data_IF_346309297920
#
_entry.id   IF_346309297920
#
_cell.length_a   1.000
_cell.length_b   1.000
_cell.length_c   1.000
_cell.angle_alpha   90.00
_cell.angle_beta   90.00
_cell.angle_gamma   90.00
#
_symmetry.space_group_name_H-M   'P 1'
#
loop_
_entity.id
_entity.type
_entity.pdbx_description
1 polymer ?
#
# COMPACT_ATOMS: atom_id res chain seq x y z
N UNK A 1 -28.42 45.88 2.57
CA UNK A 1 -27.69 44.85 1.45
C UNK A 1 -26.95 44.60 0.76
N UNK A 2 -25.54 43.78 1.15
CA UNK A 2 -24.53 43.03 0.52
C UNK A 2 -23.49 42.31 1.55
N UNK A 3 -23.89 41.17 1.37
CA UNK A 3 -23.11 39.86 1.88
C UNK A 3 -21.96 39.75 1.35
N UNK A 4 -20.65 39.84 1.84
CA UNK A 4 -19.29 39.30 1.18
C UNK A 4 -19.42 38.07 1.61
N UNK A 5 -19.43 37.05 0.70
CA UNK A 5 -19.23 35.67 1.11
C UNK A 5 -17.47 35.21 0.91
N UNK A 6 -16.70 34.83 2.28
CA UNK A 6 -15.55 34.42 1.62
C UNK A 6 -15.62 32.76 1.82
N UNK A 7 -15.03 32.53 0.92
CA UNK A 7 -15.27 30.80 0.53
C UNK A 7 -14.12 30.00 1.70
N UNK A 8 -14.73 29.33 2.31
CA UNK A 8 -13.95 28.62 3.42
C UNK A 8 -12.97 27.23 2.47
N UNK A 9 -11.50 27.71 2.22
CA UNK A 9 -10.43 26.91 1.88
C UNK A 9 -10.05 25.85 2.65
N UNK A 10 -10.81 24.47 2.73
CA UNK A 10 -10.04 23.53 3.70
C UNK A 10 -8.64 23.31 3.34
N UNK A 11 -7.84 23.17 4.38
CA UNK A 11 -6.19 23.37 5.29
C UNK A 11 -6.19 22.12 5.20
N UNK A 12 -6.63 20.99 4.90
CA UNK A 12 -5.61 19.39 5.30
C UNK A 12 -5.30 18.56 4.23
N UNK A 13 -4.72 19.22 2.74
CA UNK A 13 -3.93 18.47 2.23
C UNK A 13 -2.53 18.23 2.25
N UNK A 14 -2.10 17.01 2.81
CA UNK A 14 -0.16 17.25 2.30
C UNK A 14 -0.11 16.65 0.97
N UNK A 15 1.04 17.47 0.68
CA UNK A 15 1.14 17.61 -0.56
C UNK A 15 1.63 15.88 -1.30
N UNK A 16 1.22 15.80 -2.14
CA UNK A 16 1.99 14.49 -3.51
C UNK A 16 3.09 14.97 -3.86
N UNK A 17 4.40 13.89 -3.50
CA UNK A 17 5.73 14.29 -4.08
C UNK A 17 5.16 15.23 -5.32
N UNK A 18 4.45 14.78 -6.47
CA UNK A 18 3.88 15.32 -7.62
C UNK A 18 3.90 16.64 -7.45
N UNK A 19 3.55 17.06 -6.64
CA UNK A 19 2.94 18.72 -6.46
C UNK A 19 3.92 20.08 -6.44
N UNK A 20 5.11 19.57 -6.25
CA UNK A 20 6.24 20.25 -6.28
C UNK A 20 7.07 19.74 -7.19
N UNK A 21 7.20 19.23 -8.77
CA UNK A 21 7.64 19.04 -9.63
C UNK A 21 8.27 20.10 -10.67
N UNK A 22 9.42 20.91 -11.12
CA UNK A 22 9.14 21.53 -11.74
C UNK A 22 9.04 21.69 -13.37
N UNK A 23 7.98 21.88 -13.65
CA UNK A 23 7.27 21.90 -15.37
C UNK A 23 8.15 21.95 -16.12
N UNK A 24 9.46 21.29 -16.64
CA UNK A 24 10.05 21.96 -17.40
C UNK A 24 11.05 20.57 -17.19
N UNK A 25 10.73 19.39 -18.31
CA UNK A 25 11.54 18.68 -18.94
C UNK A 25 10.52 18.73 -20.60
N UNK A 26 11.68 19.08 -21.42
CA UNK A 26 11.57 18.99 -22.61
C UNK A 26 11.81 17.39 -23.08
N UNK A 27 10.84 17.18 -23.69
CA UNK A 27 10.99 15.68 -24.26
C UNK A 27 12.07 15.77 -25.31
N UNK A 28 12.91 14.67 -25.17
CA UNK A 28 13.77 13.89 -26.07
C UNK A 28 13.07 12.74 -26.02
N UNK A 29 12.47 12.72 -26.96
CA UNK A 29 11.81 11.38 -27.42
C UNK A 29 13.21 10.43 -28.07
N UNK A 30 13.83 9.66 -27.55
CA UNK A 30 14.09 9.00 -28.36
C UNK A 30 13.15 7.42 -28.79
N UNK A 31 12.43 7.29 -29.74
CA UNK A 31 12.01 6.31 -30.89
C UNK A 31 12.53 5.35 -31.00
N UNK A 32 12.38 4.26 -29.90
CA UNK A 32 13.00 2.73 -30.00
C UNK A 32 11.58 2.23 -30.03
N UNK A 33 11.24 2.18 -31.44
CA UNK A 33 10.23 0.95 -32.37
C UNK A 33 10.81 -0.73 -31.82
N UNK A 34 10.09 -0.70 -30.35
CA UNK A 34 10.06 -2.28 -30.11
C UNK A 34 8.97 -2.28 -29.25
N UNK A 35 8.01 -3.05 -29.45
CA UNK A 35 7.54 -4.10 -28.71
C UNK A 35 6.20 -3.47 -28.01
N UNK A 36 4.87 -4.46 -28.47
CA UNK A 36 3.41 -4.04 -27.46
C UNK A 36 3.96 -3.84 -26.06
N UNK A 37 3.89 -2.52 -25.89
CA UNK A 37 4.03 -2.33 -23.91
C UNK A 37 3.59 -3.46 -23.34
N UNK A 38 4.61 -3.86 -22.36
CA UNK A 38 3.61 -5.04 -21.58
C UNK A 38 2.47 -4.51 -20.70
N UNK A 39 1.41 -4.52 -21.04
CA UNK A 39 0.68 -3.61 -20.41
C UNK A 39 0.33 -4.22 -18.56
N UNK A 40 0.69 -5.41 -18.65
CA UNK A 40 0.82 -6.03 -17.59
C UNK A 40 1.94 -5.52 -16.16
N UNK A 41 2.52 -4.77 -16.98
CA UNK A 41 4.09 -4.52 -15.93
C UNK A 41 3.64 -2.87 -15.86
N UNK A 42 3.17 -2.68 -14.23
CA UNK A 42 2.87 -1.67 -13.63
C UNK A 42 3.87 -0.84 -13.60
N UNK A 43 4.65 0.87 -14.02
CA UNK A 43 5.08 0.95 -13.39
C UNK A 43 4.80 2.18 -12.18
N UNK A 44 5.51 2.88 -11.92
CA UNK A 44 5.23 3.63 -10.68
C UNK A 44 4.67 4.45 -10.95
N UNK A 45 4.41 5.45 -11.28
CA UNK A 45 3.63 6.73 -11.97
C UNK A 45 2.00 5.71 -11.81
N UNK A 46 1.90 5.12 -12.77
CA UNK A 46 0.74 4.33 -13.18
C UNK A 46 -0.31 3.84 -11.53
N UNK A 47 0.96 3.10 -10.92
CA UNK A 47 0.54 2.69 -9.72
C UNK A 47 0.03 3.34 -8.65
N UNK A 48 0.46 4.79 -8.81
CA UNK A 48 0.12 5.90 -7.44
C UNK A 48 -1.15 6.88 -7.81
N UNK A 49 -1.15 6.77 -9.50
CA UNK A 49 -2.31 7.58 -9.77
C UNK A 49 -3.74 6.43 -9.69
N UNK A 50 -3.61 5.06 -9.90
CA UNK A 50 -4.43 4.41 -9.23
C UNK A 50 -4.90 3.86 -8.10
N UNK A 51 -3.51 3.81 -7.36
CA UNK A 51 -4.06 4.21 -5.62
C UNK A 51 -4.58 5.32 -5.35
N UNK A 52 -4.46 6.46 -6.25
CA UNK A 52 -5.06 8.09 -5.84
C UNK A 52 -6.71 7.44 -5.82
N UNK A 53 -6.90 6.93 -7.07
CA UNK A 53 -8.19 6.80 -7.60
C UNK A 53 -9.22 5.50 -6.74
N UNK A 54 -8.40 4.49 -6.21
CA UNK A 54 -9.09 3.66 -5.33
C UNK A 54 -9.81 4.17 -4.11
N UNK A 55 -8.38 5.57 -3.88
CA UNK A 55 -8.25 6.15 -2.33
C UNK A 55 -9.76 6.92 -1.78
N UNK A 56 -9.95 7.97 -3.48
CA UNK A 56 -11.03 8.34 -3.80
C UNK A 56 -13.03 7.68 -3.39
N UNK A 57 -12.44 6.20 -3.88
CA UNK A 57 -13.50 5.85 -3.51
C UNK A 57 -14.09 5.14 -2.33
N UNK A 58 -13.19 4.97 -1.31
CA UNK A 58 -13.27 4.70 0.45
C UNK A 58 -14.29 5.37 0.68
N UNK A 59 -15.11 5.16 1.65
CA UNK A 59 -16.47 5.82 2.45
C UNK A 59 -15.56 6.81 3.33
N UNK A 60 -16.03 8.07 3.38
CA UNK A 60 -15.03 8.74 4.36
C UNK A 60 -14.74 8.41 5.89
N UNK A 61 -16.35 7.86 6.40
CA UNK A 61 -15.97 7.70 7.71
C UNK A 61 -15.25 6.30 8.07
N UNK A 62 -14.66 5.27 6.74
CA UNK A 62 -13.93 4.51 7.04
C UNK A 62 -12.58 4.78 6.62
N UNK A 63 -12.14 5.97 5.99
CA UNK A 63 -11.19 6.65 5.40
C UNK A 63 -10.02 6.80 6.74
N UNK A 64 -10.71 7.03 8.00
CA UNK A 64 -10.30 7.36 8.72
C UNK A 64 -9.03 5.83 9.78
N UNK A 65 -9.85 5.04 9.17
CA UNK A 65 -9.24 3.36 9.88
C UNK A 65 -8.00 3.32 9.10
N UNK A 66 -8.04 4.08 7.35
CA UNK A 66 -6.44 3.03 6.94
C UNK A 66 -5.72 4.05 6.45
N UNK A 67 -4.49 4.36 6.47
CA UNK A 67 -3.41 4.93 5.66
C UNK A 67 -2.91 3.91 4.62
N UNK A 68 -2.16 4.86 3.66
CA UNK A 68 -1.17 4.00 2.93
C UNK A 68 -0.12 4.79 2.81
N UNK A 69 1.24 4.11 2.39
CA UNK A 69 2.31 4.53 1.95
C UNK A 69 3.00 4.93 0.52
N UNK A 70 3.15 5.47 -0.14
CA UNK A 70 4.45 5.92 -1.07
C UNK A 70 4.92 4.85 -1.91
N UNK A 71 4.72 4.34 -2.53
CA UNK A 71 5.42 2.88 -3.28
C UNK A 71 7.25 2.75 -3.39
N UNK A 72 7.87 4.43 -3.24
CA UNK A 72 9.08 4.19 -2.98
C UNK A 72 9.65 4.26 -1.94
N UNK A 73 8.79 4.69 -0.82
CA UNK A 73 9.13 4.56 0.12
C UNK A 73 10.38 3.82 1.30
N UNK A 74 9.17 2.88 1.05
CA UNK A 74 10.33 1.60 1.59
C UNK A 74 11.67 0.86 0.93
N UNK A 75 11.88 1.30 -0.72
CA UNK A 75 12.95 1.09 -1.65
C UNK A 75 13.41 2.09 -1.16
N UNK A 76 13.52 3.50 -0.77
CA UNK A 76 14.54 4.73 -0.18
C UNK A 76 15.07 4.43 1.31
N UNK A 77 13.91 4.20 2.27
CA UNK A 77 14.61 3.12 3.37
C UNK A 77 16.16 2.09 2.96
N UNK A 78 15.08 1.16 2.39
CA UNK A 78 16.10 -0.09 2.02
C UNK A 78 17.29 0.31 1.18
N UNK A 79 17.76 1.58 0.60
CA UNK A 79 18.26 1.43 -0.33
C UNK A 79 19.76 2.78 0.83
N UNK A 80 19.37 2.72 1.77
CA UNK A 80 19.69 4.06 2.44
C UNK A 80 19.26 5.81 1.76
N UNK A 81 18.76 6.01 1.27
CA UNK A 81 18.43 7.18 0.81
C UNK A 81 17.44 8.06 1.49
N UNK A 82 18.18 9.09 1.67
CA UNK A 82 16.51 9.92 2.62
C UNK A 82 15.91 9.43 3.43
N UNK A 83 16.80 8.56 4.07
CA UNK A 83 15.86 7.84 5.73
C UNK A 83 15.06 9.00 6.32
N UNK A 84 15.77 10.44 6.94
CA UNK A 84 15.10 10.77 7.91
C UNK A 84 13.60 11.85 7.55
N UNK A 85 13.47 11.89 5.94
CA UNK A 85 12.95 12.28 5.44
C UNK A 85 11.52 11.34 4.74
N UNK A 86 12.12 10.45 4.84
CA UNK A 86 11.31 8.81 5.07
C UNK A 86 10.35 8.23 6.25
N UNK A 87 10.88 8.52 7.42
CA UNK A 87 10.65 8.75 8.40
C UNK A 87 9.78 9.77 9.27
N UNK A 88 10.08 11.11 8.79
CA UNK A 88 8.92 12.33 8.98
C UNK A 88 7.73 12.46 7.83
N UNK A 89 8.17 11.31 6.53
CA UNK A 89 6.98 11.64 6.12
C UNK A 89 5.99 10.47 6.44
N UNK A 90 6.31 9.37 7.19
CA UNK A 90 5.59 8.22 7.91
C UNK A 90 4.66 8.50 8.98
N UNK A 91 5.73 9.27 9.93
CA UNK A 91 5.18 9.97 11.09
C UNK A 91 3.78 11.10 10.67
N UNK A 92 3.59 11.81 9.47
CA UNK A 92 2.62 12.64 9.06
C UNK A 92 1.72 11.70 9.21
N UNK A 93 1.77 10.26 8.63
CA UNK A 93 0.40 9.52 8.55
C UNK A 93 -0.38 8.76 9.67
N UNK A 94 0.30 8.97 10.88
CA UNK A 94 -0.01 8.55 12.21
C UNK A 94 -0.39 7.38 12.05
N UNK A 95 0.78 6.12 11.66
CA UNK A 95 0.06 4.97 11.70
C UNK A 95 -0.25 4.00 12.76
N UNK A 96 0.20 5.00 14.21
CA UNK A 96 -0.50 4.12 15.14
C UNK A 96 -1.41 4.83 15.40
N UNK A 97 -2.68 5.25 14.68
CA UNK A 97 -3.93 5.47 14.91
C UNK A 97 -4.71 5.10 13.97
N UNK A 98 -4.44 4.44 13.21
CA UNK A 98 -4.96 3.89 11.51
C UNK A 98 -5.00 2.17 12.46
N UNK A 99 -6.02 1.24 11.75
CA UNK A 99 -6.17 -0.55 12.29
C UNK A 99 -5.63 -0.65 10.59
N UNK A 100 -5.39 0.03 9.86
CA UNK A 100 -4.49 -0.60 8.52
C UNK A 100 -3.72 0.41 8.19
N UNK A 101 -2.22 -0.33 7.58
CA UNK A 101 -1.72 0.57 6.76
C UNK A 101 -0.98 -0.26 5.88
N UNK A 102 -1.40 -0.07 4.63
CA UNK A 102 -0.81 -0.45 3.45
C UNK A 102 0.64 0.28 3.30
N UNK A 103 1.44 -0.90 3.01
CA UNK A 103 2.92 -0.59 2.41
C UNK A 103 3.63 -1.31 1.03
N UNK A 104 3.11 -0.81 0.23
CA UNK A 104 3.90 -1.07 -0.99
C UNK A 104 5.32 -1.08 -1.06
N UNK A 105 5.94 -2.27 -1.20
CA UNK A 105 7.25 -2.94 -1.40
C UNK A 105 7.77 -2.83 -3.00
N UNK A 106 8.76 -1.80 -3.23
CA UNK A 106 9.48 -2.24 -4.72
C UNK A 106 10.87 -2.78 -4.04
N UNK A 107 11.27 -3.83 -4.76
CA UNK A 107 12.80 -4.22 -4.99
C UNK A 107 13.08 -4.75 -5.88
N UNK A 108 14.15 -4.47 -6.42
CA UNK A 108 14.87 -4.98 -7.29
C UNK A 108 13.67 -4.89 -8.49
N UNK A 109 12.58 -4.02 -9.19
CA UNK A 109 12.13 -4.78 -10.17
C UNK A 109 10.54 -5.43 -9.87
N UNK A 110 10.18 -5.55 -8.52
CA UNK A 110 9.16 -6.74 -7.79
C UNK A 110 8.18 -5.96 -7.33
N UNK A 111 7.23 -6.32 -6.95
CA UNK A 111 6.14 -5.41 -6.17
C UNK A 111 5.70 -6.32 -5.23
N UNK A 112 5.83 -6.36 -4.26
CA UNK A 112 5.04 -6.74 -3.04
C UNK A 112 3.99 -5.67 -1.97
N UNK A 113 3.27 -6.54 -0.63
CA UNK A 113 2.21 -5.78 -0.14
C UNK A 113 2.71 -6.03 1.09
N UNK A 114 2.91 -5.46 1.90
CA UNK A 114 3.41 -5.43 3.86
C UNK A 114 2.03 -4.17 3.77
N UNK A 115 1.23 -5.22 4.84
CA UNK A 115 -0.13 -4.65 5.41
C UNK A 115 0.25 -4.55 6.99
N UNK A 116 -0.07 -3.49 7.42
CA UNK A 116 0.22 -3.13 9.19
C UNK A 116 -1.23 -3.11 9.73
N UNK A 117 -1.14 -4.46 10.39
CA UNK A 117 -2.62 -4.52 10.78
C UNK A 117 -2.81 -4.26 12.89
N UNK A 118 -3.63 -3.73 13.48
CA UNK A 118 -3.66 -3.34 14.29
C UNK A 118 -2.20 -2.91 15.50
N UNK A 119 -1.55 -1.82 14.74
CA UNK A 119 -0.68 -1.07 15.16
C UNK A 119 -1.23 0.25 16.62
N UNK A 120 -2.83 0.47 16.49
CA UNK A 120 -2.88 1.14 17.49
C UNK A 120 -2.58 0.30 19.00
N UNK A 121 -2.80 -0.92 18.67
CA UNK A 121 -2.77 -2.42 20.03
C UNK A 121 -1.21 -2.44 20.84
N UNK A 122 -1.19 -2.14 22.02
CA UNK A 122 0.15 -2.16 22.64
C UNK A 122 0.46 -3.88 23.31
N UNK A 123 -1.04 -4.35 23.06
CA UNK A 123 -0.26 -5.85 23.54
C UNK A 123 -0.47 -7.11 22.07
N UNK A 124 1.03 -7.12 22.10
CA UNK A 124 1.29 -8.16 21.54
C UNK A 124 1.04 -9.97 21.77
N UNK A 125 0.62 -10.00 23.03
CA UNK A 125 0.18 -10.96 23.36
C UNK A 125 -1.08 -11.53 22.70
N UNK A 126 -1.90 -11.04 22.60
CA UNK A 126 -3.37 -11.39 22.35
C UNK A 126 -3.49 -11.22 20.79
N UNK A 127 -3.23 -12.77 20.27
CA UNK A 127 -3.24 -13.29 19.14
C UNK A 127 -4.60 -13.00 18.27
N UNK A 128 -5.83 -12.72 18.49
CA UNK A 128 -6.61 -11.69 18.73
C UNK A 128 -6.21 -10.29 18.19
N UNK A 129 -6.09 -9.56 18.71
CA UNK A 129 -6.16 -7.98 18.50
C UNK A 129 -4.67 -7.32 18.64
N UNK A 130 -3.68 -8.38 18.85
CA UNK A 130 -2.51 -7.98 18.69
C UNK A 130 -2.05 -7.50 17.81
N UNK A 131 -1.06 -5.93 17.17
CA UNK A 131 -0.36 -6.14 16.28
C UNK A 131 0.42 -7.19 15.40
N UNK A 132 0.31 -6.52 14.03
CA UNK A 132 0.30 -7.89 12.83
C UNK A 132 1.06 -7.48 11.77
N UNK A 133 2.02 -7.82 11.01
CA UNK A 133 2.49 -7.56 9.60
C UNK A 133 2.49 -8.89 8.64
N UNK A 134 2.29 -8.76 7.48
CA UNK A 134 1.16 -9.24 6.82
C UNK A 134 1.75 -9.25 5.38
N UNK A 135 2.38 -9.96 4.34
CA UNK A 135 3.85 -10.25 3.52
C UNK A 135 2.87 -10.66 2.52
N UNK A 136 1.99 -9.45 1.31
CA UNK A 136 1.66 -10.48 -0.03
C UNK A 136 2.31 -10.25 -0.50
N UNK A 137 3.46 -11.17 -1.46
CA UNK A 137 3.48 -11.60 -2.52
C UNK A 137 3.25 -12.73 -3.52
N UNK A 138 2.57 -12.38 -4.99
CA UNK A 138 2.18 -12.81 -5.81
C UNK A 138 3.07 -13.86 -6.55
N UNK A 139 4.33 -13.32 -6.60
CA UNK A 139 5.51 -13.77 -6.79
C UNK A 139 6.09 -14.98 -6.15
N UNK A 140 6.47 -16.28 -6.60
CA UNK A 140 6.24 -17.55 -5.76
C UNK A 140 7.74 -17.52 -5.41
N UNK A 141 8.09 -16.99 -5.03
CA UNK A 141 10.13 -16.88 -5.04
C UNK A 141 10.27 -17.66 -3.84
N UNK A 142 11.63 -18.49 -3.97
CA UNK A 142 12.25 -19.76 -3.10
C UNK A 142 12.17 -19.08 -1.83
N UNK A 143 12.65 -17.84 -1.74
CA UNK A 143 12.43 -17.02 -0.44
C UNK A 143 11.81 -15.64 -0.05
N UNK A 144 10.21 -16.30 0.59
CA UNK A 144 9.08 -15.22 1.00
C UNK A 144 9.93 -14.14 2.39
N UNK A 145 10.81 -14.89 3.07
CA UNK A 145 11.44 -14.29 4.01
C UNK A 145 12.20 -13.48 3.84
N UNK A 146 13.12 -12.88 2.70
CA UNK A 146 14.02 -12.13 2.64
C UNK A 146 14.25 -10.58 2.80
N UNK A 147 12.88 -10.24 2.92
CA UNK A 147 12.75 -9.16 3.61
C UNK A 147 12.69 -8.57 4.54
N UNK A 148 12.86 -9.80 5.58
CA UNK A 148 11.90 -9.75 7.24
C UNK A 148 12.85 -8.97 8.09
N UNK A 149 14.65 -9.19 7.91
CA UNK A 149 15.50 -8.35 8.64
C UNK A 149 14.71 -6.85 8.60
N UNK A 150 14.45 -6.52 7.65
CA UNK A 150 14.46 -5.08 6.33
C UNK A 150 13.61 -4.64 7.40
N UNK A 151 12.14 -5.23 6.97
CA UNK A 151 10.80 -5.22 7.48
C UNK A 151 10.99 -4.53 8.73
N UNK A 152 11.65 -5.73 9.95
CA UNK A 152 11.42 -5.76 11.46
C UNK A 152 12.30 -3.80 11.70
N UNK A 153 13.35 -3.60 11.02
CA UNK A 153 14.40 -2.51 11.29
C UNK A 153 12.95 -1.41 10.52
N UNK A 154 12.93 -1.30 9.71
CA UNK A 154 11.96 -0.17 9.16
C UNK A 154 11.31 0.00 10.42
N UNK A 155 10.25 -1.17 11.07
CA UNK A 155 9.52 -0.91 11.81
C UNK A 155 10.08 -0.50 12.82
N UNK A 156 10.98 -0.79 13.55
CA UNK A 156 12.04 -0.15 14.98
C UNK A 156 12.51 1.39 14.72
N UNK A 157 12.82 1.61 13.07
CA UNK A 157 12.98 3.04 13.50
C UNK A 157 11.48 3.89 13.25
N UNK A 158 10.89 3.41 12.89
CA UNK A 158 9.20 4.22 12.71
C UNK A 158 8.91 4.10 14.32
N UNK A 159 9.00 3.57 15.43
CA UNK A 159 8.83 3.58 16.71
C UNK A 159 9.40 4.27 17.34
N UNK A 160 10.82 4.57 16.93
CA UNK A 160 11.97 5.06 17.67
C UNK A 160 11.74 6.56 17.13
N UNK A 161 11.19 7.06 16.14
CA UNK A 161 11.01 8.01 15.14
C UNK A 161 9.73 8.82 15.28
N UNK A 162 8.64 7.61 16.16
CA UNK A 162 7.47 8.38 17.19
C UNK A 162 7.44 8.45 18.33
N UNK A 163 9.17 8.05 19.16
CA UNK A 163 9.36 8.02 20.63
C UNK A 163 8.33 7.05 21.38
N UNK A 164 8.11 6.35 20.76
CA UNK A 164 7.18 5.23 21.47
C UNK A 164 7.98 4.58 22.67
N UNK A 165 7.58 3.95 23.71
CA UNK A 165 8.20 3.40 24.68
C UNK A 165 8.57 2.02 24.62
N UNK A 166 7.72 1.28 23.62
CA UNK A 166 7.67 -0.09 23.09
C UNK A 166 8.86 -0.47 22.89
N UNK A 167 9.70 -1.46 23.55
CA UNK A 167 11.18 -2.05 22.99
C UNK A 167 11.22 -2.71 21.74
N UNK A 168 12.46 -2.63 21.61
CA UNK A 168 12.98 -3.33 20.31
C UNK A 168 12.59 -4.91 20.71
N UNK A 169 12.60 -5.75 21.92
CA UNK A 169 11.90 -7.14 22.18
C UNK A 169 10.62 -7.31 21.90
N UNK A 170 9.61 -5.73 22.18
CA UNK A 170 8.14 -6.03 21.40
C UNK A 170 8.23 -6.21 20.29
N UNK A 171 8.56 -5.22 19.61
CA UNK A 171 8.95 -5.40 18.14
C UNK A 171 9.35 -6.35 17.37
N UNK A 172 10.34 -7.61 18.16
CA UNK A 172 10.32 -8.44 17.40
C UNK A 172 9.60 -9.96 17.72
N UNK A 173 8.93 -9.76 18.84
CA UNK A 173 7.09 -10.20 18.71
C UNK A 173 6.33 -9.95 18.27
N UNK A 174 6.11 -8.72 17.34
CA UNK A 174 4.98 -8.83 16.81
C UNK A 174 4.86 -10.00 15.39
N UNK A 175 3.78 -10.25 15.07
CA UNK A 175 4.15 -11.66 14.10
C UNK A 175 4.13 -10.61 12.56
N UNK A 176 5.26 -11.90 11.52
CA UNK A 176 5.77 -11.76 10.36
C UNK A 176 4.85 -12.35 9.67
N UNK A 177 3.91 -12.64 8.73
CA UNK A 177 3.29 -13.67 8.24
C UNK A 177 3.33 -13.47 6.76
N UNK A 178 3.09 -14.71 6.10
CA UNK A 178 3.24 -14.97 4.82
C UNK A 178 2.89 -15.60 4.19
N UNK A 179 1.29 -15.30 3.99
CA UNK A 179 0.14 -16.18 3.87
C UNK A 179 0.11 -16.41 1.98
N UNK A 180 -0.26 -17.42 1.54
CA UNK A 180 -0.59 -18.09 0.39
C UNK A 180 -1.16 -17.17 -0.32
N UNK A 181 -0.98 -16.15 -0.89
CA UNK A 181 -1.98 -15.40 -2.25
C UNK A 181 -2.34 -16.23 -3.65
N UNK A 182 -2.89 -15.79 -4.56
CA UNK A 182 -2.97 -15.93 -5.99
C UNK A 182 -1.62 -15.65 -6.37
N UNK A 183 -0.85 -16.81 -7.52
CA UNK A 183 0.07 -16.68 -7.80
C UNK A 183 0.00 -15.84 -9.26
N UNK A 184 0.81 -14.98 -9.40
CA UNK A 184 0.79 -14.17 -10.51
C UNK A 184 1.56 -14.83 -12.07
N UNK A 185 1.32 -14.91 -13.21
CA UNK A 185 1.93 -15.37 -14.01
C UNK A 185 2.75 -14.22 -15.15
N UNK A 186 4.14 -14.08 -15.02
CA UNK A 186 4.77 -12.91 -15.86
C UNK A 186 5.04 -11.95 -15.11
N UNK A 187 4.81 -10.84 -15.70
CA UNK A 187 5.26 -9.37 -14.74
C UNK A 187 4.10 -8.54 -13.92
N UNK A 188 3.06 -9.12 -13.76
CA UNK A 188 1.25 -8.90 -13.13
C UNK A 188 2.00 -7.97 -11.72
N UNK A 189 3.33 -7.95 -11.07
CA UNK A 189 3.05 -8.03 -9.81
C UNK A 189 2.53 -6.78 -9.23
N UNK A 190 2.72 -5.40 -9.84
CA UNK A 190 1.95 -4.53 -9.10
C UNK A 190 0.49 -4.57 -9.40
N UNK A 191 -0.36 -5.19 -10.28
CA UNK A 191 -1.36 -5.10 -10.38
C UNK A 191 -2.11 -6.05 -9.01
N UNK A 192 -1.25 -7.07 -8.89
CA UNK A 192 -1.67 -7.94 -7.65
C UNK A 192 -1.52 -6.81 -6.61
N UNK A 193 -0.62 -6.30 -6.19
CA UNK A 193 -0.65 -5.28 -4.63
C UNK A 193 -1.58 -4.28 -5.05
N UNK A 194 -2.16 -3.92 -6.14
CA UNK A 194 -3.49 -3.00 -6.38
C UNK A 194 -4.63 -3.95 -5.99
N UNK A 195 -4.73 -5.08 -6.45
CA UNK A 195 -5.72 -5.69 -6.12
C UNK A 195 -6.24 -6.40 -4.70
N UNK A 196 -4.59 -6.17 -4.24
CA UNK A 196 -4.61 -6.97 -2.48
C UNK A 196 -5.40 -5.71 -1.72
N UNK A 197 -4.71 -5.02 -2.39
CA UNK A 197 -5.18 -3.67 -1.55
C UNK A 197 -6.80 -3.21 -1.43
N UNK A 198 -7.76 -3.54 -3.07
CA UNK A 198 -8.86 -3.32 -3.35
C UNK A 198 -9.52 -4.08 -1.91
N UNK A 199 -9.02 -5.63 -2.15
CA UNK A 199 -9.48 -6.64 -1.58
C UNK A 199 -9.73 -5.85 0.07
N UNK A 200 -8.35 -5.59 0.58
CA UNK A 200 -8.87 -5.27 1.51
C UNK A 200 -9.83 -3.70 1.99
N UNK A 201 -9.85 -3.12 0.84
CA UNK A 201 -11.11 -2.45 0.98
C UNK A 201 -11.93 -2.20 1.17
N UNK A 202 -12.41 -2.86 0.38
CA UNK A 202 -13.82 -3.36 -0.16
C UNK A 202 -14.67 -4.76 0.30
N UNK A 203 -13.89 -5.71 0.99
CA UNK A 203 -14.43 -6.98 1.17
C UNK A 203 -14.79 -6.61 2.67
N UNK A 204 -16.07 -7.22 2.51
CA UNK A 204 -17.50 -7.05 3.24
C UNK A 204 -16.63 -8.27 4.58
N UNK A 205 -16.64 -9.42 4.56
CA UNK A 205 -15.73 -10.27 5.07
C UNK A 205 -14.97 -9.78 6.05
N UNK A 206 -13.87 -9.03 5.38
CA UNK A 206 -12.61 -8.14 6.68
C UNK A 206 -13.56 -7.26 7.13
N UNK A 207 -14.87 -6.45 6.43
CA UNK A 207 -15.35 -5.92 7.74
C UNK A 207 -15.86 -6.82 9.03
N UNK A 208 -16.97 -7.90 8.42
CA UNK A 208 -17.56 -8.98 9.49
C UNK A 208 -16.51 -9.35 10.29
N UNK A 209 -15.58 -9.76 9.89
CA UNK A 209 -14.53 -9.82 10.85
C UNK A 209 -13.96 -9.19 12.10
N UNK A 210 -13.48 -8.08 11.16
CA UNK A 210 -13.06 -6.81 12.28
C UNK A 210 -14.40 -6.40 13.27
N UNK A 211 -15.44 -5.99 13.19
CA UNK A 211 -16.40 -5.64 13.40
C UNK A 211 -17.04 -6.62 14.68
N UNK A 212 -17.22 -8.08 14.73
CA UNK A 212 -17.56 -8.92 15.56
C UNK A 212 -16.29 -9.11 16.51
N UNK A 213 -14.73 -8.94 16.54
CA UNK A 213 -14.08 -8.92 17.02
C UNK A 213 -13.71 -10.53 17.31
N UNK A 214 -14.26 -11.10 16.47
CA UNK A 214 -13.89 -12.90 16.27
C UNK A 214 -13.18 -13.46 15.47
N UNK A 215 -11.87 -12.53 15.72
CA UNK A 215 -10.93 -13.63 15.08
C UNK A 215 -10.42 -14.82 15.78
N UNK A 216 -10.92 -15.30 15.74
CA UNK A 216 -10.44 -16.75 16.39
C UNK A 216 -9.90 -17.77 15.17
N UNK A 217 -9.90 -17.38 14.00
CA UNK A 217 -9.48 -17.81 12.91
C UNK A 217 -8.14 -17.28 12.60
N UNK A 218 -7.10 -17.56 12.54
CA UNK A 218 -5.99 -17.40 11.14
C UNK A 218 -5.93 -16.66 10.41
N UNK A 219 -5.50 -15.34 10.09
CA UNK A 219 -4.87 -14.55 8.95
C UNK A 219 -4.78 -15.74 8.05
N UNK A 220 -3.80 -16.68 8.14
CA UNK A 220 -3.51 -17.54 7.00
C UNK A 220 -4.83 -18.17 6.08
N UNK A 221 -5.66 -18.53 7.26
CA UNK A 221 -6.75 -19.16 6.56
C UNK A 221 -8.00 -18.57 5.89
N UNK A 222 -8.09 -17.15 6.45
CA UNK A 222 -9.08 -16.47 5.61
C UNK A 222 -8.20 -15.84 4.51
N UNK A 223 -7.34 -15.83 3.99
CA UNK A 223 -6.90 -15.32 2.91
C UNK A 223 -6.83 -16.82 2.22
N UNK A 224 -6.98 -18.05 2.14
CA UNK A 224 -6.44 -19.24 2.02
C UNK A 224 -8.52 -19.67 1.58
N UNK A 225 -9.58 -19.32 2.07
CA UNK A 225 -11.30 -19.80 1.86
C UNK A 225 -11.17 -18.61 1.11
N UNK A 226 -11.23 -18.12 -0.37
CA UNK A 226 -12.28 -18.00 -0.91
C UNK A 226 -11.77 -16.10 -0.89
N UNK A 227 -10.80 -15.40 -0.22
CA UNK A 227 -10.82 -14.29 -0.47
C UNK A 227 -10.20 -13.56 -1.47
N UNK A 228 -9.79 -14.22 -2.36
CA UNK A 228 -9.63 -13.70 -3.87
C UNK A 228 -10.33 -14.80 -4.61
N UNK A 229 -11.19 -14.00 -5.51
CA UNK A 229 -11.74 -13.76 -6.76
C UNK A 229 -11.37 -14.23 -7.69
N UNK A 230 -10.83 -15.07 -8.40
CA UNK A 230 -10.37 -15.37 -9.60
C UNK A 230 -10.93 -14.08 -10.71
N UNK A 231 -12.52 -14.24 -10.81
CA UNK A 231 -13.32 -13.85 -11.50
C UNK A 231 -13.34 -11.75 -11.13
N UNK A 232 -13.25 -11.49 -9.91
CA UNK A 232 -12.76 -10.22 -8.87
C UNK A 232 -11.06 -10.02 -10.17
N UNK A 233 -10.86 -10.89 -10.01
CA UNK A 233 -9.27 -10.59 -10.22
C UNK A 233 -8.99 -10.01 -11.74
N UNK A 234 -9.51 -11.02 -12.47
CA UNK A 234 -9.68 -10.91 -13.94
C UNK A 234 -10.28 -9.53 -14.42
N UNK A 235 -11.56 -9.24 -13.65
CA UNK A 235 -12.13 -7.69 -14.13
C UNK A 235 -11.46 -7.30 -13.55
N UNK A 236 -10.50 -6.95 -12.36
CA UNK A 236 -9.68 -5.92 -12.06
C UNK A 236 -8.55 -5.81 -12.83
N UNK A 237 -8.11 -6.66 -13.32
CA UNK A 237 -6.74 -6.51 -14.90
C UNK A 237 -7.77 -5.88 -15.90
N UNK A 238 -8.40 -5.74 -16.07
CA UNK A 238 -9.07 -5.35 -17.29
C UNK A 238 -9.42 -3.65 -17.16
N UNK A 239 -10.04 -3.22 -16.02
CA UNK A 239 -10.40 -1.97 -15.70
C UNK A 239 -8.69 -1.60 -15.03
N UNK A 240 -7.98 -1.70 -15.00
CA UNK A 240 -6.43 -0.94 -14.67
C UNK A 240 -6.02 -1.23 -16.45
N UNK A 241 -6.00 -1.90 -17.29
CA UNK A 241 -5.32 -2.03 -18.41
C UNK A 241 -6.84 -0.60 -19.67
N UNK A 242 -7.97 -0.77 -19.48
CA UNK A 242 -8.76 -0.20 -19.71
C UNK A 242 -8.37 1.63 -18.95
N UNK A 243 -7.91 1.47 -17.76
CA UNK A 243 -7.23 3.02 -16.72
C UNK A 243 -6.09 3.55 -17.69
N UNK A 244 -5.29 2.60 -18.19
CA UNK A 244 -3.71 2.60 -18.77
C UNK A 244 -4.01 3.63 -20.40
N UNK A 245 -5.50 2.66 -20.74
CA UNK A 245 -5.88 2.96 -22.21
C UNK A 245 -6.48 4.80 -22.47
N UNK A 246 -6.73 4.99 -21.50
CA UNK A 246 -7.44 5.87 -21.19
C UNK A 246 -6.84 7.05 -21.24
N UNK A 247 -5.69 6.99 -20.23
CA UNK A 247 -4.47 8.10 -20.22
C UNK A 247 -3.45 8.12 -21.48
N UNK A 248 -3.66 7.28 -22.30
CA UNK A 248 -2.08 7.39 -23.28
C UNK A 248 -3.40 8.33 -24.31
N UNK A 249 -4.45 7.88 -24.23
CA UNK A 249 -5.20 8.98 -25.37
C UNK A 249 -5.25 10.50 -24.86
N UNK A 250 -5.53 10.82 -23.66
CA UNK A 250 -5.46 11.82 -23.19
C UNK A 250 -3.80 12.80 -23.43
N UNK A 251 -3.29 12.09 -23.15
CA UNK A 251 -1.51 12.27 -23.50
C UNK A 251 -1.19 12.97 -24.63
N UNK A 252 -1.89 12.33 -26.20
CA UNK A 252 -1.66 12.22 -27.26
C UNK A 252 -2.17 13.31 -28.23
N UNK A 253 -4.03 14.16 -27.01
CA UNK A 253 -4.12 15.29 -27.49
C UNK A 253 -3.73 16.67 -26.91
#
# INVERSE_FOLDING_TARGET
MAALKTSGRSKHALPSFYNNLPQNRSSRIATSRRDKANQDKLNTDIFELYMEDLWKHIDEDKKSAYAYFDSLWFNMYYCGQNIPNVLKWIKAKRIFSRQYVFVPIVCCGHWSLLVLCHFDETNCSDIKKGPRMIVLDSLNTADPTRFQSAIRKFIADIYETEEREESKQFINKIRLEFPKVPQQNGEECGIYVLYFIQCFLQNKKLAEVLENKKLEEDFTQLLDDGWFDPEELENFRKDIHSFQANRNSKTEE
#
